data_IF_084399605292
#
_entry.id   IF_084399605292
#
_cell.length_a   1.000
_cell.length_b   1.000
_cell.length_c   1.000
_cell.angle_alpha   90.00
_cell.angle_beta   90.00
_cell.angle_gamma   90.00
#
_symmetry.space_group_name_H-M   'P 1'
#
loop_
_entity.id
_entity.type
_entity.pdbx_description
1 polymer ?
#
# COMPACT_ATOMS: atom_id res chain seq x y z
N UNK A 1 -13.53 -15.00 -22.98
CA UNK A 1 -12.34 -15.93 -22.62
C UNK A 1 -11.14 -14.87 -22.34
N UNK A 2 -10.76 -14.53 -23.37
CA UNK A 2 -9.67 -13.53 -23.80
C UNK A 2 -9.09 -12.51 -22.79
N UNK A 3 -10.53 -11.81 -22.43
CA UNK A 3 -10.20 -11.07 -21.35
C UNK A 3 -10.48 -11.41 -19.93
N UNK A 4 -10.21 -12.53 -19.47
CA UNK A 4 -9.97 -13.38 -18.44
C UNK A 4 -8.54 -14.04 -18.20
N UNK A 5 -8.09 -14.17 -18.98
CA UNK A 5 -6.64 -14.82 -19.24
C UNK A 5 -5.78 -13.42 -19.31
N UNK A 6 -6.12 -12.56 -19.93
CA UNK A 6 -5.25 -10.75 -19.71
C UNK A 6 -5.17 -10.79 -18.29
N UNK A 7 -6.35 -10.61 -18.12
CA UNK A 7 -6.27 -9.94 -16.22
C UNK A 7 -5.73 -11.20 -16.04
N UNK A 8 -5.82 -12.16 -15.51
CA UNK A 8 -4.81 -13.19 -14.71
C UNK A 8 -3.36 -13.09 -14.87
N UNK A 9 -3.10 -12.87 -16.58
CA UNK A 9 -1.25 -12.65 -16.54
C UNK A 9 -1.23 -11.51 -15.63
N UNK A 10 -1.83 -10.19 -15.92
CA UNK A 10 -1.47 -8.91 -15.52
C UNK A 10 -1.55 -8.98 -13.87
N UNK A 11 -2.37 -9.68 -13.47
CA UNK A 11 -2.02 -9.43 -12.13
C UNK A 11 -1.18 -10.44 -11.54
N UNK A 12 -1.19 -11.71 -12.22
CA UNK A 12 0.18 -12.58 -12.17
C UNK A 12 1.48 -12.01 -11.48
N UNK A 13 1.66 -10.96 -13.20
CA UNK A 13 2.66 -10.28 -13.42
C UNK A 13 3.37 -9.54 -12.29
N UNK A 14 2.00 -8.29 -12.19
CA UNK A 14 2.11 -7.58 -10.85
C UNK A 14 2.34 -8.26 -9.52
N UNK A 15 1.71 -9.32 -9.24
CA UNK A 15 2.01 -9.56 -7.62
C UNK A 15 3.30 -10.43 -7.84
N UNK A 16 4.25 -10.45 -8.84
CA UNK A 16 5.14 -11.59 -8.72
C UNK A 16 4.92 -12.96 -8.83
N UNK A 17 3.90 -13.37 -9.20
CA UNK A 17 3.46 -14.72 -8.69
C UNK A 17 3.63 -16.03 -10.22
N UNK A 18 4.55 -15.57 -10.96
CA UNK A 18 4.49 -15.99 -12.12
C UNK A 18 5.75 -17.39 -12.38
N UNK A 19 6.56 -17.30 -11.50
CA UNK A 19 7.67 -19.11 -11.06
C UNK A 19 6.90 -19.59 -9.81
N UNK A 20 6.00 -19.32 -9.16
CA UNK A 20 5.04 -19.78 -8.55
C UNK A 20 3.73 -20.64 -8.99
N UNK A 21 3.22 -19.98 -9.94
CA UNK A 21 2.31 -20.85 -10.72
C UNK A 21 1.99 -22.59 -10.61
N UNK A 22 3.09 -23.35 -10.27
CA UNK A 22 2.72 -24.94 -10.76
C UNK A 22 3.53 -24.92 -9.42
N UNK A 23 3.67 -24.19 -8.79
CA UNK A 23 3.71 -25.04 -7.27
C UNK A 23 2.64 -25.09 -6.36
N UNK A 24 2.53 -26.39 -5.64
CA UNK A 24 1.38 -26.35 -4.31
C UNK A 24 1.13 -25.08 -3.82
N UNK A 25 -0.24 -25.05 -3.16
CA UNK A 25 -0.30 -23.79 -2.52
C UNK A 25 0.28 -23.92 -0.95
N UNK A 26 0.54 -24.88 -0.15
CA UNK A 26 1.00 -25.56 0.77
C UNK A 26 2.64 -25.20 0.62
N UNK A 27 3.10 -25.20 -0.19
CA UNK A 27 4.52 -24.94 -0.64
C UNK A 27 4.90 -23.92 -0.88
N UNK A 28 4.13 -22.17 -0.57
CA UNK A 28 4.36 -21.55 -0.53
C UNK A 28 4.58 -21.06 1.03
N UNK A 29 6.01 -20.29 0.53
CA UNK A 29 6.16 -18.98 2.23
C UNK A 29 4.87 -18.02 2.50
N UNK A 30 4.86 -18.21 3.86
CA UNK A 30 4.17 -16.83 4.05
C UNK A 30 3.93 -15.50 3.20
N UNK A 31 4.97 -15.17 3.10
CA UNK A 31 4.50 -13.86 1.81
C UNK A 31 3.97 -14.44 0.60
N UNK A 32 4.53 -15.61 -0.03
CA UNK A 32 3.79 -16.04 -1.23
C UNK A 32 2.98 -16.13 -1.32
N UNK A 33 1.84 -16.76 -0.12
CA UNK A 33 0.59 -16.66 0.25
C UNK A 33 0.31 -15.58 0.01
N UNK A 34 0.62 -14.46 1.05
CA UNK A 34 -0.20 -12.99 0.73
C UNK A 34 -0.36 -12.58 -0.33
N UNK A 35 0.95 -12.90 -1.58
CA UNK A 35 0.69 -12.45 -2.51
C UNK A 35 -0.52 -13.11 -3.50
N UNK A 36 0.12 -14.46 -3.27
CA UNK A 36 -1.41 -15.50 -4.00
C UNK A 36 -2.92 -14.31 -3.47
N UNK A 37 -2.87 -14.21 -2.26
CA UNK A 37 -4.27 -13.79 -1.52
C UNK A 37 -4.76 -12.21 -2.24
N UNK A 38 -3.52 -11.15 -2.48
CA UNK A 38 -3.79 -10.46 -3.03
C UNK A 38 -4.12 -10.35 -4.38
N UNK A 39 -3.55 -11.51 -5.61
CA UNK A 39 -3.69 -11.66 -6.75
C UNK A 39 -4.90 -11.97 -6.50
N UNK A 40 -5.54 -13.04 -5.77
CA UNK A 40 -7.22 -13.47 -5.78
C UNK A 40 -8.21 -12.08 -5.51
N UNK A 41 -7.84 -11.22 -4.92
CA UNK A 41 -8.35 -9.77 -4.27
C UNK A 41 -8.75 -9.50 -5.87
N UNK A 42 -7.26 -8.75 -6.33
CA UNK A 42 -7.26 -7.71 -7.89
C UNK A 42 -7.84 -8.65 -8.74
N UNK A 43 -8.41 -9.71 -8.98
CA UNK A 43 -8.97 -10.51 -10.00
C UNK A 43 -10.16 -9.79 -10.11
N UNK A 44 -10.59 -9.52 -8.74
CA UNK A 44 -12.16 -9.30 -8.56
C UNK A 44 -11.94 -7.88 -9.22
N UNK A 45 -11.16 -7.11 -9.26
CA UNK A 45 -11.70 -5.41 -9.75
C UNK A 45 -11.90 -4.80 -9.06
N UNK A 46 -11.61 -4.58 -7.19
CA UNK A 46 -12.25 -3.58 -6.68
C UNK A 46 -12.31 -2.23 -6.60
N UNK A 47 -13.13 -1.63 -6.15
CA UNK A 47 -13.32 0.21 -5.83
C UNK A 47 -12.53 0.23 -4.76
N UNK A 48 -12.41 -0.35 -4.16
CA UNK A 48 -12.09 -0.67 -2.71
C UNK A 48 -11.32 -1.53 -2.03
N UNK A 49 -10.09 -1.08 -1.45
CA UNK A 49 -9.06 -2.71 -0.26
C UNK A 49 -9.29 -2.22 0.52
N UNK A 50 -9.38 -3.24 1.70
CA UNK A 50 -9.54 -3.25 3.04
C UNK A 50 -8.26 -3.75 3.53
N UNK A 51 -7.23 -3.49 3.93
CA UNK A 51 -6.03 -4.49 3.90
C UNK A 51 -5.90 -4.09 6.17
N UNK A 52 -5.89 -5.59 6.35
CA UNK A 52 -5.53 -5.80 7.96
C UNK A 52 -3.95 -6.28 8.13
N UNK A 53 -3.28 -5.68 8.49
CA UNK A 53 -1.81 -6.03 8.60
C UNK A 53 -0.81 -6.86 7.55
N UNK A 54 -1.17 -6.06 6.13
CA UNK A 54 -0.61 -6.52 5.26
C UNK A 54 0.73 -6.97 5.13
N UNK A 55 1.48 -5.96 5.66
CA UNK A 55 3.03 -6.15 5.64
C UNK A 55 3.72 -7.64 6.95
N UNK A 56 2.72 -8.10 7.46
CA UNK A 56 3.47 -9.23 8.27
C UNK A 56 3.50 -9.91 8.18
N UNK A 57 4.80 -10.34 8.26
CA UNK A 57 5.38 -11.42 7.96
C UNK A 57 6.11 -11.57 6.36
N UNK A 58 6.39 -10.42 5.84
CA UNK A 58 6.68 -9.77 4.76
C UNK A 58 7.96 -9.72 4.90
N UNK A 59 9.28 -10.00 4.23
CA UNK A 59 10.42 -9.00 4.06
C UNK A 59 10.39 -8.04 3.71
N UNK A 60 11.61 -7.29 3.83
CA UNK A 60 11.94 -6.08 3.51
C UNK A 60 11.78 -5.71 2.25
N UNK A 61 12.62 -6.65 0.96
CA UNK A 61 12.46 -6.89 -0.37
C UNK A 61 11.08 -6.67 -1.03
N UNK A 62 10.33 -7.61 -0.48
CA UNK A 62 8.92 -7.71 -0.98
C UNK A 62 8.17 -6.55 -0.05
N UNK A 63 8.38 -5.78 0.74
CA UNK A 63 7.46 -4.82 1.54
C UNK A 63 7.51 -3.62 0.12
N UNK A 64 8.51 -3.52 -0.35
CA UNK A 64 9.04 -2.38 -1.10
C UNK A 64 8.36 -2.20 -2.54
N UNK A 65 8.39 -4.19 -3.11
CA UNK A 65 7.41 -4.64 -4.29
C UNK A 65 5.74 -4.03 -3.83
N UNK A 66 5.53 -4.65 -2.67
CA UNK A 66 3.79 -4.39 -2.17
C UNK A 66 3.53 -2.69 -1.90
N UNK A 67 4.86 -2.04 -1.43
CA UNK A 67 4.20 -0.67 -1.40
C UNK A 67 3.98 -0.09 -2.94
N UNK A 68 4.51 -0.07 -3.85
CA UNK A 68 4.92 -0.22 -5.11
C UNK A 68 3.44 -0.53 -5.99
N UNK A 69 2.93 -1.96 -5.28
CA UNK A 69 1.82 -2.34 -5.86
C UNK A 69 1.00 -1.43 -5.78
N UNK A 70 0.54 -1.25 -3.85
CA UNK A 70 -0.50 -0.53 -3.31
C UNK A 70 -0.45 0.84 -4.22
N UNK A 71 0.66 1.34 -4.80
CA UNK A 71 0.92 2.57 -5.14
C UNK A 71 0.28 2.54 -6.57
N UNK A 72 0.42 1.79 -7.23
CA UNK A 72 0.00 1.35 -8.60
C UNK A 72 -1.56 1.04 -8.66
N UNK A 73 -1.83 0.56 -7.39
CA UNK A 73 -3.41 0.42 -7.61
C UNK A 73 -4.45 1.78 -7.02
N UNK A 74 -3.53 2.32 -6.18
CA UNK A 74 -4.21 4.34 -6.30
C UNK A 74 -4.28 4.77 -7.47
N UNK A 75 -2.97 4.62 -7.87
CA UNK A 75 -2.82 5.82 -9.81
C UNK A 75 -3.98 5.45 -10.46
N UNK A 76 -4.11 3.61 -10.68
CA UNK A 76 -5.47 3.34 -11.03
C UNK A 76 -6.54 3.34 -10.74
N UNK A 77 -7.25 4.20 -9.43
CA UNK A 77 -8.23 5.02 -9.47
C UNK A 77 -8.95 3.45 -7.70
N UNK A 78 -8.04 2.86 -7.14
CA UNK A 78 -8.31 2.09 -6.12
C UNK A 78 -8.43 2.65 -4.99
N UNK A 79 -9.53 2.99 -3.98
CA UNK A 79 -8.88 3.86 -2.86
C UNK A 79 -8.69 2.41 -1.47
N UNK A 80 -7.41 3.18 -1.03
CA UNK A 80 -6.79 1.67 0.00
C UNK A 80 -7.17 2.36 1.29
N UNK A 81 -7.82 1.41 2.28
CA UNK A 81 -7.69 1.41 3.61
C UNK A 81 -6.63 0.27 4.09
N UNK A 82 -5.86 0.55 5.01
CA UNK A 82 -5.17 -0.05 5.52
C UNK A 82 -4.86 -0.12 6.88
N UNK A 83 -4.87 -0.99 8.13
CA UNK A 83 -4.79 -0.77 9.30
C UNK A 83 -3.65 -1.71 9.55
N UNK A 84 -2.10 -1.13 10.18
CA UNK A 84 -0.83 -1.67 10.29
C UNK A 84 -0.18 -1.02 11.07
N UNK A 85 1.02 -1.80 12.15
CA UNK A 85 1.81 -1.34 12.96
C UNK A 85 3.12 -1.19 12.43
N UNK A 86 3.36 -1.33 10.79
CA UNK A 86 4.45 -0.64 10.72
C UNK A 86 4.41 0.90 9.90
N UNK A 87 4.95 1.18 10.79
CA UNK A 87 4.85 2.45 10.76
C UNK A 87 6.09 3.32 9.89
N UNK A 88 7.35 2.41 9.19
CA UNK A 88 8.12 3.06 8.01
C UNK A 88 7.37 2.73 6.81
N UNK A 89 6.48 1.71 6.65
CA UNK A 89 5.94 1.58 5.66
C UNK A 89 4.67 2.61 5.70
N UNK A 90 3.69 2.81 6.69
CA UNK A 90 2.92 3.79 6.23
C UNK A 90 3.38 4.94 6.53
N UNK A 91 4.46 5.50 6.28
CA UNK A 91 5.57 6.57 6.31
C UNK A 91 5.72 6.90 5.10
N UNK A 92 6.46 5.76 4.30
CA UNK A 92 7.18 5.54 3.00
C UNK A 92 5.79 5.97 1.91
N UNK A 93 4.40 4.96 2.10
CA UNK A 93 3.34 4.50 0.87
C UNK A 93 2.64 5.27 1.35
N UNK A 94 1.98 5.73 2.26
CA UNK A 94 0.51 5.88 2.87
C UNK A 94 0.45 7.47 2.51
N UNK A 95 -0.66 8.09 1.78
CA UNK A 95 -1.05 9.54 1.67
C UNK A 95 -1.74 10.26 2.82
N UNK A 96 -2.11 9.26 3.55
CA UNK A 96 -2.74 9.73 5.06
C UNK A 96 -2.64 8.71 6.19
N UNK A 97 -1.97 9.12 7.27
CA UNK A 97 -2.29 8.41 8.48
C UNK A 97 -3.17 8.87 9.91
N UNK A 98 -3.71 8.17 10.27
CA UNK A 98 -5.01 8.25 11.02
C UNK A 98 -4.32 7.24 12.51
N UNK A 99 -4.08 7.68 13.40
CA UNK A 99 -4.19 7.54 14.85
C UNK A 99 -5.54 6.76 15.47
N UNK A 100 -5.37 5.82 15.47
CA UNK A 100 -7.33 5.07 16.07
C UNK A 100 -6.44 4.39 17.76
N UNK A 101 -7.36 5.23 18.53
CA UNK A 101 -6.84 4.78 19.70
C UNK A 101 -8.20 4.78 20.74
N UNK A 102 -9.06 3.70 21.06
CA UNK A 102 -10.23 3.60 22.28
C UNK A 102 -11.24 4.25 21.80
N UNK A 103 -11.55 3.71 19.94
CA UNK A 103 -12.39 3.72 19.34
C UNK A 103 -12.68 5.08 18.91
N UNK A 104 -11.77 5.50 18.60
CA UNK A 104 -11.67 7.00 18.33
C UNK A 104 -10.63 7.43 17.15
N UNK A 105 -10.60 7.82 16.19
CA UNK A 105 -9.59 8.78 15.65
C UNK A 105 -8.99 9.96 16.23
N UNK A 106 -7.73 9.89 16.91
CA UNK A 106 -6.88 10.83 17.68
C UNK A 106 -6.63 11.93 16.94
N UNK A 107 -6.19 11.48 15.86
CA UNK A 107 -5.35 12.43 14.96
C UNK A 107 -5.28 12.30 13.49
N UNK A 108 -4.88 12.85 12.55
CA UNK A 108 -5.03 12.46 11.22
C UNK A 108 -4.35 13.53 10.63
N UNK A 109 -2.94 13.11 9.84
CA UNK A 109 -2.35 13.66 9.01
C UNK A 109 -1.73 13.17 7.81
N UNK A 110 -1.24 14.25 6.94
CA UNK A 110 -0.44 13.35 5.94
C UNK A 110 1.06 12.72 6.55
N UNK A 111 1.61 12.23 6.16
CA UNK A 111 2.66 11.08 6.87
C UNK A 111 4.01 11.48 7.56
N UNK A 112 4.38 13.11 6.61
CA UNK A 112 5.72 13.65 7.30
C UNK A 112 5.09 14.57 8.39
N UNK A 113 3.68 14.85 8.42
CA UNK A 113 3.34 15.97 9.13
C UNK A 113 2.83 14.94 10.73
N UNK A 114 2.04 14.16 10.47
CA UNK A 114 2.06 12.71 11.21
C UNK A 114 2.96 11.86 12.03
N UNK A 115 3.97 11.87 11.39
CA UNK A 115 5.47 10.80 11.77
C UNK A 115 6.27 11.88 13.03
N UNK A 116 6.74 13.59 11.77
CA UNK A 116 7.30 14.49 12.78
C UNK A 116 6.75 14.76 13.63
N UNK A 117 5.62 14.98 13.99
CA UNK A 117 4.44 16.20 14.97
C UNK A 117 4.73 15.02 15.96
N UNK A 118 4.95 13.92 16.15
CA UNK A 118 4.80 12.68 17.57
C UNK A 118 6.01 12.17 18.04
N UNK A 119 6.22 12.52 19.09
CA UNK A 119 6.96 12.08 20.22
C UNK A 119 6.97 9.77 20.41
N UNK A 120 5.66 9.17 20.20
CA UNK A 120 5.88 7.84 20.60
C UNK A 120 5.53 7.37 19.48
N UNK A 121 4.57 7.98 18.56
CA UNK A 121 4.26 7.10 17.08
C UNK A 121 5.43 7.99 16.14
N UNK A 122 6.49 8.07 16.11
CA UNK A 122 7.24 8.06 14.96
C UNK A 122 8.59 7.02 14.26
N UNK A 123 8.99 7.16 13.29
CA UNK A 123 9.85 6.08 12.40
C UNK A 123 11.20 6.50 12.80
N UNK A 124 11.94 5.52 13.30
CA UNK A 124 13.23 5.29 13.23
C UNK A 124 14.09 6.32 12.77
N UNK A 125 14.11 6.76 11.70
CA UNK A 125 14.70 7.92 10.98
C UNK A 125 14.36 8.67 11.40
N UNK A 126 13.48 9.54 11.66
CA UNK A 126 12.79 10.82 12.30
C UNK A 126 13.26 11.08 13.83
N UNK A 127 13.08 9.06 14.47
CA UNK A 127 13.61 9.85 16.07
C UNK A 127 15.17 9.84 16.15
N UNK A 128 15.80 9.31 14.83
CA UNK A 128 17.28 9.81 14.91
C UNK A 128 17.81 11.32 14.59
N UNK A 129 17.07 11.64 13.64
CA UNK A 129 17.56 12.89 12.65
C UNK A 129 16.89 13.97 13.23
N UNK A 130 15.63 14.30 14.35
CA UNK A 130 15.00 14.98 14.28
C UNK A 130 15.69 16.12 15.00
N UNK A 131 16.71 16.29 15.39
CA UNK A 131 17.34 17.51 16.00
C UNK A 131 18.19 18.30 15.18
N UNK A 132 18.52 17.31 13.83
CA UNK A 132 19.16 18.27 12.74
C UNK A 132 17.60 18.63 11.88
N UNK A 133 17.14 17.09 11.40
CA UNK A 133 16.40 16.84 10.43
C UNK A 133 14.77 16.86 10.42
N UNK A 134 14.40 17.74 11.33
CA UNK A 134 13.00 18.17 11.75
C UNK A 134 11.16 16.86 10.70
N UNK A 135 11.94 17.49 10.01
CA UNK A 135 11.19 16.53 9.32
C UNK A 135 11.13 15.24 7.99
N UNK A 136 12.24 15.03 8.44
CA UNK A 136 12.98 13.54 7.81
C UNK A 136 12.28 12.38 8.78
N UNK A 137 11.55 11.44 7.67
CA UNK A 137 10.41 10.60 8.11
C UNK A 137 11.14 9.12 7.26
N UNK A 138 11.62 9.32 6.45
CA UNK A 138 11.78 7.96 5.72
C UNK A 138 13.71 7.65 5.69
N UNK A 139 14.43 6.84 6.10
CA UNK A 139 15.45 7.00 5.50
C UNK A 139 16.37 7.51 4.03
N UNK A 140 15.17 7.46 3.33
CA UNK A 140 15.60 8.50 2.05
C UNK A 140 15.54 9.51 2.63
N UNK A 141 14.82 10.02 3.39
CA UNK A 141 15.13 11.85 3.54
C UNK A 141 16.48 12.47 4.01
N UNK A 142 16.78 10.93 4.69
CA UNK A 142 18.42 11.66 5.66
C UNK A 142 19.35 11.06 4.79
N UNK A 143 19.32 9.83 3.95
CA UNK A 143 20.12 10.01 2.82
C UNK A 143 20.26 11.07 1.69
N UNK A 144 18.95 11.65 1.67
CA UNK A 144 19.36 12.84 0.29
C UNK A 144 20.05 13.99 1.26
N UNK A 145 19.84 14.10 2.40
CA UNK A 145 20.16 14.96 3.28
C UNK A 145 21.64 15.10 3.69
N UNK A 146 22.12 13.81 3.91
CA UNK A 146 23.49 13.64 3.75
C UNK A 146 24.19 13.59 2.51
N UNK A 147 23.30 13.97 1.47
CA UNK A 147 24.08 14.18 -0.25
C UNK A 147 24.45 12.95 -0.69
N UNK A 148 23.94 11.41 -0.09
CA UNK A 148 23.40 10.31 -0.76
C UNK A 148 22.77 10.01 -1.78
N UNK A 149 22.88 8.76 -2.23
CA UNK A 149 22.10 8.73 -3.90
C UNK A 149 21.01 7.82 -3.02
N UNK A 150 19.15 8.44 -3.45
CA UNK A 150 18.33 7.08 -2.91
C UNK A 150 18.45 6.39 -3.93
N UNK A 151 18.40 4.93 -4.31
CA UNK A 151 17.78 4.43 -5.54
C UNK A 151 16.54 4.55 -5.59
N UNK A 152 16.28 4.60 -6.74
CA UNK A 152 14.65 4.74 -7.38
C UNK A 152 14.10 3.33 -7.63
N UNK A 153 12.94 3.15 -6.79
CA UNK A 153 11.97 1.65 -6.71
C UNK A 153 11.80 1.40 -8.17
N UNK A 154 12.29 -0.10 -8.40
CA UNK A 154 11.83 -0.46 -9.32
C UNK A 154 10.22 0.04 -9.98
N UNK A 155 10.01 -0.08 -11.13
CA UNK A 155 8.68 0.12 -12.18
C UNK A 155 8.08 -1.02 -11.98
N UNK A 156 7.09 -0.88 -11.97
CA UNK A 156 5.82 -2.21 -11.89
C UNK A 156 5.22 -1.92 -13.00
N UNK A 157 4.04 -3.20 -13.39
CA UNK A 157 3.62 -3.10 -14.84
C UNK A 157 2.28 -2.25 -14.69
N UNK A 158 1.53 -1.53 -15.30
CA UNK A 158 0.71 -0.69 -15.50
C UNK A 158 -0.49 -1.75 -14.91
N UNK A 159 -1.32 -1.18 -13.91
CA UNK A 159 -2.55 -1.64 -13.42
C UNK A 159 -4.03 -0.99 -14.37
N UNK A 160 -4.47 -1.89 -15.38
CA UNK A 160 -5.67 -1.18 -15.73
C UNK A 160 -6.98 -2.00 -15.21
N UNK A 161 -7.77 -1.18 -14.48
CA UNK A 161 -9.01 -1.61 -14.44
C UNK A 161 -10.18 -1.90 -15.43
N UNK A 162 -11.08 -2.96 -14.99
CA UNK A 162 -11.50 -2.80 -16.16
C UNK A 162 -12.78 -1.86 -15.84
N UNK A 163 -13.71 -1.45 -16.74
CA UNK A 163 -14.39 -0.49 -16.66
C UNK A 163 -15.70 -0.45 -15.83
N UNK A 164 -16.63 -0.84 -15.02
CA UNK A 164 -17.80 -1.53 -14.43
C UNK A 164 -18.37 -1.00 -15.80
N UNK A 165 -19.21 -2.71 -15.61
CA UNK A 165 -20.25 -2.81 -16.74
C UNK A 165 -21.26 -1.30 -16.83
N UNK A 166 -22.11 -1.20 -17.73
CA UNK A 166 -22.75 -0.10 -18.21
C UNK A 166 -24.00 -0.38 -17.06
N UNK A 167 -23.76 0.58 -15.66
CA UNK A 167 -25.44 0.44 -15.01
C UNK A 167 -26.33 0.29 -15.28
N UNK A 168 -27.02 -0.95 -14.88
CA UNK A 168 -28.52 -0.62 -15.27
C UNK A 168 -29.36 -0.14 -14.64
N UNK A 169 -29.91 1.12 -15.09
CA UNK A 169 -30.49 1.92 -14.34
C UNK A 169 -31.27 1.76 -12.87
N UNK A 170 -30.53 1.61 -12.00
CA UNK A 170 -31.38 1.40 -10.65
C UNK A 170 -30.55 1.81 -9.65
N UNK A 171 -30.73 2.50 -8.50
CA UNK A 171 -30.90 3.84 -7.77
C UNK A 171 -29.53 4.66 -7.47
N UNK A 172 -30.03 5.94 -7.34
CA UNK A 172 -29.04 7.35 -6.90
C UNK A 172 -28.44 6.69 -5.98
N UNK A 173 -27.35 6.00 -5.72
CA UNK A 173 -26.76 6.29 -4.54
C UNK A 173 -25.80 7.80 -4.72
N UNK A 174 -25.88 8.48 -3.44
CA UNK A 174 -25.07 10.19 -3.56
C UNK A 174 -23.82 9.41 -3.79
N UNK A 175 -22.68 9.96 -4.79
CA UNK A 175 -21.75 9.57 -5.19
C UNK A 175 -20.98 10.53 -3.83
N UNK A 176 -20.55 9.46 -2.57
CA UNK A 176 -19.67 9.47 -1.61
C UNK A 176 -18.33 10.16 -2.32
N UNK A 177 -17.60 11.91 -2.12
CA UNK A 177 -16.17 11.98 -2.73
C UNK A 177 -15.64 10.35 -2.27
N UNK A 178 -14.96 10.10 -3.71
CA UNK A 178 -14.23 8.75 -4.13
C UNK A 178 -12.54 9.62 -3.19
N UNK A 179 -12.63 8.94 -1.43
CA UNK A 179 -10.93 8.84 -1.37
C UNK A 179 -10.29 8.09 -1.89
N UNK A 180 -9.07 9.11 -2.83
CA UNK A 180 -8.70 8.17 -4.10
C UNK A 180 -7.46 8.30 -3.45
N UNK A 181 -7.19 7.84 -1.70
CA UNK A 181 -5.75 8.12 -1.55
C UNK A 181 -5.42 6.65 -0.60
N UNK A 182 -4.36 6.27 -0.27
CA UNK A 182 -4.29 5.27 0.57
C UNK A 182 -4.06 5.99 2.09
N UNK A 183 -4.88 5.40 2.81
CA UNK A 183 -5.19 5.63 4.70
C UNK A 183 -4.96 4.79 5.46
N UNK A 184 -3.55 4.78 5.83
CA UNK A 184 -2.89 4.39 6.88
C UNK A 184 -3.26 4.86 8.28
N UNK A 185 -4.19 3.94 8.96
CA UNK A 185 -4.47 3.55 10.40
C UNK A 185 -3.22 3.33 11.45
N UNK A 186 -2.81 3.31 12.05
CA UNK A 186 -2.14 3.10 12.94
C UNK A 186 -2.60 2.68 14.60
N UNK A 187 -2.34 1.58 14.99
CA UNK A 187 -2.82 1.23 16.16
C UNK A 187 -2.18 1.13 17.29
#
# INVERSE_FOLDING_TARGET
>A
SERKTERLAQVVSLCKLTELLDRHPYDLSGGEQQRAALAKILLLNPDILLLDEPTKGLDAEFKQVFGQILRTLQASGVAILMVSHDIEFCAKYADRCALFFDGNIVTEAEPRTFFSGNSFYTTAANRIARDVLPDAVTPEDVIAACGGTVEPEAELPEYQRIPPAPEKETRTVKKLPVWRKILAAVS
#
